data_IF_171163788723
#
_entry.id   IF_171163788723
#
_cell.length_a   1.000
_cell.length_b   1.000
_cell.length_c   1.000
_cell.angle_alpha   90.00
_cell.angle_beta   90.00
_cell.angle_gamma   90.00
#
_symmetry.space_group_name_H-M   'P 1'
#
loop_
_entity.id
_entity.type
_entity.pdbx_description
1 polymer ?
#
# COMPACT_ATOMS: atom_id res chain seq x y z
N UNK A 1 -2.12 -0.61 12.17
CA UNK A 1 -2.21 -0.04 10.97
C UNK A 1 -1.20 -0.59 9.75
N UNK A 2 -1.55 -1.27 8.97
CA UNK A 2 -0.56 -2.32 7.88
C UNK A 2 -1.33 -2.27 6.66
N UNK A 3 -0.12 -3.12 6.07
CA UNK A 3 -0.69 -3.48 4.21
C UNK A 3 -1.65 -4.55 4.57
N UNK A 4 -2.46 -4.30 3.51
CA UNK A 4 -3.11 -5.90 3.51
C UNK A 4 -2.15 -6.23 2.24
N UNK A 5 -1.65 -7.74 2.68
CA UNK A 5 -1.42 -8.45 1.71
C UNK A 5 -1.71 -8.36 0.14
N UNK A 6 -0.70 -8.30 -1.10
CA UNK A 6 -1.02 -7.53 -1.97
C UNK A 6 -2.23 -8.53 -3.20
N UNK A 7 -1.85 -9.94 -2.66
CA UNK A 7 -3.46 -10.88 -3.44
C UNK A 7 -4.73 -10.90 -2.52
N UNK A 8 -5.04 -10.13 -1.41
CA UNK A 8 -6.35 -9.47 -1.01
C UNK A 8 -6.60 -8.18 -1.48
N UNK A 9 -5.88 -7.52 -2.14
CA UNK A 9 -6.03 -6.36 -3.08
C UNK A 9 -7.62 -6.26 -3.93
N UNK A 10 -7.48 -7.40 -4.80
CA UNK A 10 -8.54 -7.16 -6.08
C UNK A 10 -9.93 -7.62 -5.03
N UNK A 11 -9.86 -8.12 -3.54
CA UNK A 11 -11.41 -8.87 -2.85
C UNK A 11 -11.37 -7.88 -1.84
N UNK A 12 -10.44 -6.92 -1.28
CA UNK A 12 -11.23 -6.13 -0.25
C UNK A 12 -12.14 -5.45 -0.64
N UNK A 13 -12.80 -5.23 0.62
CA UNK A 13 -14.10 -4.14 0.46
C UNK A 13 -13.92 -2.79 0.25
N UNK A 14 -14.81 -2.21 0.04
CA UNK A 14 -14.39 -0.92 -0.33
C UNK A 14 -13.92 0.13 0.73
N UNK A 15 -14.14 0.03 1.71
CA UNK A 15 -14.09 0.66 3.24
C UNK A 15 -12.21 0.23 3.86
N UNK A 16 -11.81 -1.38 3.46
CA UNK A 16 -10.43 -1.00 3.56
C UNK A 16 -10.06 -1.03 2.43
N UNK A 17 -9.77 -0.99 0.87
CA UNK A 17 -9.17 -0.59 -0.03
C UNK A 17 -9.16 0.75 -0.07
N UNK A 18 -10.33 1.57 0.32
CA UNK A 18 -9.94 3.33 0.39
C UNK A 18 -9.11 3.62 1.66
N UNK A 19 -9.23 2.73 2.54
CA UNK A 19 -8.33 2.79 3.19
C UNK A 19 -7.19 2.60 3.51
N UNK A 20 -6.44 1.44 2.43
CA UNK A 20 -5.63 1.25 2.44
C UNK A 20 -4.75 2.31 1.48
N UNK A 21 -5.28 2.99 0.56
CA UNK A 21 -4.87 4.21 -0.43
C UNK A 21 -4.70 5.38 0.37
N UNK A 22 -5.66 6.05 1.29
CA UNK A 22 -4.89 6.84 2.29
C UNK A 22 -3.79 6.41 3.30
N UNK A 23 -3.89 5.04 3.51
CA UNK A 23 -2.50 4.40 4.52
C UNK A 23 -0.82 4.50 3.30
N UNK A 24 -1.48 4.41 1.98
CA UNK A 24 0.12 5.00 1.63
C UNK A 24 -0.21 6.00 1.01
N UNK A 25 -0.83 6.95 0.75
CA UNK A 25 -0.47 8.38 1.01
C UNK A 25 0.26 9.25 2.30
N UNK A 26 -0.56 8.71 3.63
CA UNK A 26 0.44 8.47 4.11
C UNK A 26 1.69 8.29 5.10
N UNK A 27 2.17 6.66 4.40
CA UNK A 27 3.28 6.72 4.26
C UNK A 27 4.30 7.32 2.89
N UNK A 28 3.65 7.33 2.05
CA UNK A 28 4.69 7.93 1.26
C UNK A 28 4.81 9.68 1.59
N UNK A 29 4.05 9.87 2.16
CA UNK A 29 4.02 11.63 2.59
C UNK A 29 4.84 11.69 3.74
N UNK A 30 4.80 12.77 5.03
CA UNK A 30 5.32 13.09 5.78
C UNK A 30 5.48 11.73 7.10
N UNK A 31 4.35 10.33 6.50
CA UNK A 31 4.71 9.24 7.57
C UNK A 31 6.03 8.69 7.14
N UNK A 32 6.78 8.59 6.16
CA UNK A 32 8.07 8.05 5.79
C UNK A 32 8.84 8.25 6.83
N UNK A 33 9.44 6.74 7.48
CA UNK A 33 10.29 6.47 8.32
C UNK A 33 9.80 6.51 10.02
N UNK A 34 8.65 7.06 9.92
CA UNK A 34 8.23 6.80 11.45
C UNK A 34 7.26 5.52 11.83
N UNK A 35 8.08 5.52 12.83
CA UNK A 35 7.91 3.58 13.83
C UNK A 35 5.81 3.77 13.56
N UNK A 36 5.77 2.78 13.31
CA UNK A 36 4.51 1.57 13.53
C UNK A 36 4.68 0.29 13.38
N UNK A 37 3.50 0.18 14.32
CA UNK A 37 3.28 -1.02 14.94
C UNK A 37 3.32 -2.30 14.10
N UNK A 38 3.09 -2.47 12.63
CA UNK A 38 2.93 -3.64 12.28
C UNK A 38 3.28 -3.11 10.71
N UNK A 39 3.83 -2.35 9.97
CA UNK A 39 4.30 -1.90 9.07
C UNK A 39 5.82 -1.16 8.58
N UNK A 40 6.18 -1.67 9.95
CA UNK A 40 7.66 -1.18 10.00
C UNK A 40 8.20 -1.56 8.95
N UNK A 41 8.60 -2.94 7.99
CA UNK A 41 9.18 -3.59 6.88
C UNK A 41 9.47 -2.66 6.26
N UNK A 42 8.04 -2.00 5.63
CA UNK A 42 8.44 -1.08 4.33
C UNK A 42 9.11 -0.07 4.09
N UNK A 43 10.18 0.17 5.24
CA UNK A 43 11.22 1.32 5.57
C UNK A 43 12.57 0.87 5.51
N UNK A 44 12.71 -0.88 5.38
CA UNK A 44 13.49 -1.35 5.24
C UNK A 44 13.99 -1.19 4.04
N UNK A 45 13.03 -1.03 3.08
CA UNK A 45 13.23 -1.10 1.39
C UNK A 45 12.72 0.18 0.82
N UNK A 46 13.44 0.35 -0.50
CA UNK A 46 13.02 1.35 -1.14
C UNK A 46 12.04 1.97 -1.22
N UNK A 47 11.67 3.47 -0.89
CA UNK A 47 10.75 4.01 -1.24
C UNK A 47 9.66 3.48 -2.74
N UNK A 48 10.39 3.17 -3.45
CA UNK A 48 9.97 3.24 -4.86
C UNK A 48 9.06 1.60 -4.58
N UNK A 49 9.50 0.33 -3.74
CA UNK A 49 8.66 -0.51 -3.33
C UNK A 49 7.26 -0.24 -2.99
N UNK A 50 7.23 0.89 -1.89
CA UNK A 50 5.57 1.29 -1.15
C UNK A 50 4.82 2.30 -2.63
N UNK A 51 5.65 3.05 -3.43
CA UNK A 51 4.79 3.49 -4.86
C UNK A 51 4.48 2.01 -5.69
N UNK A 52 5.15 1.49 -5.76
CA UNK A 52 4.72 0.13 -6.77
C UNK A 52 3.48 -0.52 -6.08
N UNK A 53 3.82 -0.77 -5.12
CA UNK A 53 2.87 -1.22 -3.68
C UNK A 53 1.40 -0.41 -3.93
N UNK A 54 1.41 0.45 -3.72
CA UNK A 54 0.75 1.85 -3.71
C UNK A 54 -0.26 1.93 -5.63
N UNK A 55 0.52 1.78 -6.42
CA UNK A 55 -0.01 1.13 -7.67
C UNK A 55 -0.72 0.24 -7.87
N UNK A 56 -0.77 -0.88 -7.18
CA UNK A 56 -1.97 -2.00 -7.20
C UNK A 56 -3.14 -1.71 -6.89
N UNK A 57 -3.12 -0.67 -5.54
CA UNK A 57 -4.44 -0.18 -4.96
C UNK A 57 -5.10 0.93 -5.78
N UNK A 58 -4.58 1.63 -6.57
CA UNK A 58 -4.72 2.71 -7.44
C UNK A 58 -5.35 1.86 -8.78
N UNK A 59 -4.75 0.88 -9.46
CA UNK A 59 -4.89 0.22 -10.21
C UNK A 59 -6.45 -0.25 -9.83
N UNK A 60 -6.47 -1.27 -8.82
CA UNK A 60 -8.14 -1.57 -8.72
C UNK A 60 -8.98 -0.30 -8.21
N UNK A 61 -8.48 0.64 -7.44
CA UNK A 61 -9.50 1.38 -7.18
C UNK A 61 -9.75 1.92 -8.54
N UNK A 62 -9.12 2.12 -9.90
CA UNK A 62 -9.75 2.80 -11.16
C UNK A 62 -10.59 1.95 -12.15
N UNK A 63 -10.32 0.33 -11.75
CA UNK A 63 -11.28 -0.65 -12.35
C UNK A 63 -12.68 -0.65 -11.08
N UNK A 64 -12.47 -0.16 -10.25
CA UNK A 64 -13.55 -0.04 -9.65
C UNK A 64 -14.60 1.46 -9.99
N UNK A 65 -13.98 2.24 -10.78
CA UNK A 65 -14.64 3.29 -11.30
C UNK A 65 -14.46 4.54 -10.10
N UNK A 66 -13.19 4.69 -9.23
CA UNK A 66 -13.19 5.56 -8.32
C UNK A 66 -12.10 6.30 -9.22
N UNK A 67 -11.80 7.39 -8.30
CA UNK A 67 -10.82 8.61 -9.05
C UNK A 67 -9.81 8.70 -8.43
N UNK A 68 -8.02 8.33 -8.86
CA UNK A 68 -7.21 8.95 -7.75
C UNK A 68 -6.52 9.94 -8.61
N UNK A 69 -6.14 11.03 -7.59
CA UNK A 69 -5.64 12.15 -8.01
C UNK A 69 -4.37 12.02 -9.41
N UNK A 70 -3.87 12.16 -10.02
CA UNK A 70 -2.84 12.06 -11.11
C UNK A 70 -1.72 12.17 -10.49
N UNK A 71 -1.65 12.96 -9.21
CA UNK A 71 -0.01 13.31 -8.63
C UNK A 71 0.44 11.69 -8.09
N UNK A 72 -1.22 11.12 -7.93
CA UNK A 72 -0.04 9.69 -6.62
C UNK A 72 0.82 9.00 -7.76
N UNK A 73 0.11 8.91 -9.16
CA UNK A 73 1.17 8.25 -10.54
C UNK A 73 2.23 8.32 -10.55
N UNK A 74 3.09 9.33 -9.94
CA UNK A 74 4.59 10.28 -10.22
C UNK A 74 5.00 9.24 -9.04
N UNK A 75 5.92 8.64 -9.00
CA UNK A 75 6.87 7.50 -7.58
C UNK A 75 7.29 8.79 -6.90
N UNK A 76 7.92 10.24 -7.82
CA UNK A 76 8.66 11.08 -6.77
C UNK A 76 7.57 11.75 -5.78
N UNK A 77 6.18 11.50 -6.20
CA UNK A 77 5.11 12.52 -5.17
C UNK A 77 4.86 11.76 -3.75
N UNK A 78 4.85 12.89 -3.31
CA UNK A 78 4.92 12.64 -1.43
C UNK A 78 3.61 13.84 -1.02
N UNK A 79 2.78 14.09 -1.37
CA UNK A 79 1.92 14.69 -1.32
C UNK A 79 2.01 16.10 -0.77
N UNK A 80 0.96 17.14 -0.98
CA UNK A 80 0.83 18.72 -1.44
C UNK A 80 2.02 19.43 -0.13
N UNK A 81 2.45 18.56 1.14
CA UNK A 81 3.15 18.98 2.47
C UNK A 81 4.47 18.50 2.29
N UNK A 82 4.57 17.27 1.51
CA UNK A 82 6.33 17.03 1.37
C UNK A 82 6.78 17.14 0.55
N UNK A 83 8.12 17.45 0.62
CA UNK A 83 8.90 18.00 -1.00
C UNK A 83 8.76 16.48 -1.63
N UNK A 84 8.68 16.81 -2.81
CA UNK A 84 9.01 15.06 -3.87
C UNK A 84 10.39 15.17 -3.65
N UNK A 85 10.84 13.50 -4.08
CA UNK A 85 11.95 12.84 -4.34
C UNK A 85 12.27 13.80 -5.61
N UNK A 86 13.61 14.38 -5.35
CA UNK A 86 14.70 14.58 -6.41
C UNK A 86 14.96 13.82 -7.77
N UNK A 87 14.68 12.69 -7.37
CA UNK A 87 14.94 11.39 -8.26
C UNK A 87 14.66 10.26 -7.28
N UNK A 88 13.98 9.02 -7.90
CA UNK A 88 13.36 7.72 -7.14
C UNK A 88 13.68 6.80 -8.60
N UNK A 89 14.94 6.01 -8.02
CA UNK A 89 15.11 5.18 -8.62
C UNK A 89 14.66 3.90 -8.74
N UNK A 90 14.24 3.59 -10.09
CA UNK A 90 13.26 2.71 -10.16
C UNK A 90 13.82 0.91 -9.83
N UNK A 91 13.40 0.30 -8.88
CA UNK A 91 13.94 -1.05 -8.33
C UNK A 91 13.18 -2.48 -9.47
N UNK A 92 13.64 -2.92 -9.43
CA UNK A 92 12.95 -4.50 -10.02
C UNK A 92 12.62 -5.24 -8.97
N UNK A 93 11.07 -5.91 -9.17
CA UNK A 93 10.69 -6.05 -8.31
C UNK A 93 10.19 -7.35 -8.26
N UNK A 94 10.40 -8.01 -7.29
CA UNK A 94 9.67 -9.58 -6.92
C UNK A 94 8.31 -9.75 -6.92
N UNK A 95 7.45 -10.86 -7.05
CA UNK A 95 6.47 -11.21 -6.49
C UNK A 95 6.59 -12.08 -5.74
N UNK A 96 6.11 -11.62 -4.47
CA UNK A 96 5.26 -10.57 -3.91
C UNK A 96 6.62 -9.16 -3.74
N UNK A 97 5.91 -7.62 -4.11
CA UNK A 97 6.86 -7.13 -4.05
C UNK A 97 7.27 -6.47 -2.22
N UNK A 98 6.61 -7.09 -1.38
CA UNK A 98 7.64 -7.28 -0.03
C UNK A 98 7.52 -9.30 0.02
N UNK A 99 8.49 -9.65 0.35
CA UNK A 99 8.86 -10.87 0.92
C UNK A 99 8.32 -10.84 2.04
N UNK A 100 7.75 -9.88 2.93
CA UNK A 100 6.63 -10.25 4.49
C UNK A 100 5.51 -10.54 3.66
N UNK A 101 5.20 -10.30 2.55
CA UNK A 101 3.78 -11.14 1.74
C UNK A 101 3.96 -12.45 1.25
N UNK A 102 4.32 -13.37 2.45
CA UNK A 102 4.22 -14.74 2.48
C UNK A 102 2.84 -15.36 2.89
N UNK A 103 2.96 -16.20 2.64
CA UNK A 103 1.16 -17.38 2.94
C UNK A 103 0.88 -16.75 4.90
N UNK A 104 2.01 -17.10 5.36
CA UNK A 104 1.61 -16.82 6.86
C UNK A 104 0.99 -15.11 7.33
N UNK A 105 1.70 -14.27 6.25
CA UNK A 105 0.98 -12.60 6.58
C UNK A 105 -0.45 -12.81 5.51
N UNK A 106 -0.60 -13.36 4.41
CA UNK A 106 -1.77 -13.42 4.34
C UNK A 106 -2.56 -14.09 5.26
N UNK A 107 -2.62 -15.38 6.08
CA UNK A 107 -3.16 -16.02 6.94
C UNK A 107 -3.38 -14.85 8.22
N UNK A 108 -3.06 -14.19 8.20
CA UNK A 108 -2.93 -13.04 9.12
C UNK A 108 -3.75 -11.82 9.03
N UNK A 109 -3.71 -11.75 7.67
CA UNK A 109 -4.44 -10.69 7.03
C UNK A 109 -6.47 -11.12 7.34
N UNK A 110 -5.90 -12.38 6.47
CA UNK A 110 -7.55 -12.78 6.51
C UNK A 110 -7.92 -13.21 7.74
N UNK A 111 -7.53 -13.35 9.19
CA UNK A 111 -7.81 -13.76 10.15
C UNK A 111 -8.26 -12.48 10.85
N UNK A 112 -7.82 -11.38 10.24
CA UNK A 112 -8.10 -9.93 10.89
C UNK A 112 -9.33 -9.33 9.95
N UNK A 113 -9.77 -9.55 8.65
CA UNK A 113 -10.65 -9.78 8.10
C UNK A 113 -12.16 -10.10 8.90
N UNK A 114 -11.43 -11.34 9.22
CA UNK A 114 -12.64 -12.19 9.72
C UNK A 114 -12.96 -11.81 11.55
N UNK A 115 -12.15 -11.30 12.08
CA UNK A 115 -12.17 -10.83 13.27
C UNK A 115 -13.22 -9.20 13.26
N UNK A 116 -13.04 -9.00 12.32
CA UNK A 116 -14.17 -7.60 12.36
C UNK A 116 -15.44 -8.10 11.59
N UNK A 117 -15.49 -9.12 11.62
CA UNK A 117 -16.90 -9.48 10.97
C UNK A 117 -16.78 -9.40 9.42
N UNK A 118 -15.67 -9.38 8.57
CA UNK A 118 -15.86 -9.54 6.93
C UNK A 118 -15.46 -10.58 6.26
N UNK A 119 -15.90 -11.16 5.78
CA UNK A 119 -16.05 -11.76 4.85
C UNK A 119 -15.89 -11.30 3.69
N UNK A 120 -14.82 -11.96 2.66
CA UNK A 120 -14.16 -11.99 1.56
C UNK A 120 -15.30 -12.95 0.32
N UNK A 121 -16.12 -12.60 -0.33
CA UNK A 121 -16.59 -12.99 -1.50
C UNK A 121 -15.32 -13.76 -2.39
#
# INVERSE_FOLDING_TARGET
>A
MRLWHQDLIPKLPRPQLLGQHRECCALRGNGWGKKHATVNYVFDYSPYRLYAYHRLIMEEMMARGYKVSPEWWEPTYRGKTCPAYTELEEEALNTPIYPEHQDTYLQECLDNLTEKGIQLD
#
